data_IF_115326866153
#
_entry.id   IF_115326866153
#
_cell.length_a   1.000
_cell.length_b   1.000
_cell.length_c   1.000
_cell.angle_alpha   90.00
_cell.angle_beta   90.00
_cell.angle_gamma   90.00
#
_symmetry.space_group_name_H-M   'P 1'
#
loop_
_entity.id
_entity.type
_entity.pdbx_description
1 polymer ?
#
# COMPACT_ATOMS: atom_id res chain seq x y z
N UNK A 1 -24.11 -3.91 77.03
CA UNK A 1 -24.92 -3.40 75.36
C UNK A 1 -25.02 -2.29 74.90
N UNK A 2 -23.99 -2.09 73.92
CA UNK A 2 -23.75 -0.99 73.09
C UNK A 2 -23.37 -1.54 71.81
N UNK A 3 -24.10 -1.51 70.88
CA UNK A 3 -24.17 -1.84 69.51
C UNK A 3 -24.01 -1.08 68.44
N UNK A 4 -22.57 -1.03 67.73
CA UNK A 4 -22.40 -1.30 65.67
C UNK A 4 -21.15 -0.06 65.91
N UNK A 5 -19.87 -0.62 65.74
CA UNK A 5 -19.03 -0.53 64.79
C UNK A 5 -18.95 -1.68 63.56
N UNK A 6 -19.52 -1.84 62.77
CA UNK A 6 -19.74 -2.38 61.43
C UNK A 6 -18.33 -1.23 60.38
N UNK A 7 -17.88 -2.03 59.75
CA UNK A 7 -16.98 -1.01 58.94
C UNK A 7 -17.84 -1.04 57.71
N UNK A 8 -18.06 1.10 57.95
CA UNK A 8 -18.51 1.57 56.10
C UNK A 8 -18.14 1.20 55.25
N UNK A 9 -19.30 0.38 54.66
CA UNK A 9 -18.77 0.06 52.99
C UNK A 9 -18.32 1.26 52.34
N UNK A 10 -16.93 1.55 52.36
CA UNK A 10 -15.91 2.35 51.34
C UNK A 10 -17.21 2.79 50.31
N UNK A 11 -18.08 3.66 49.96
CA UNK A 11 -18.58 4.23 48.79
C UNK A 11 -17.81 4.99 48.01
N UNK A 12 -17.67 3.79 46.98
CA UNK A 12 -16.52 4.08 46.23
C UNK A 12 -16.25 5.44 45.67
N UNK A 13 -15.55 6.19 45.45
CA UNK A 13 -15.41 7.64 45.11
C UNK A 13 -15.78 8.01 43.98
N UNK A 14 -16.68 8.86 43.01
CA UNK A 14 -16.76 9.30 42.07
C UNK A 14 -15.60 9.47 41.16
N UNK A 15 -14.13 10.20 41.96
CA UNK A 15 -12.96 10.11 41.04
C UNK A 15 -12.35 8.98 40.95
N UNK A 16 -12.48 7.86 42.08
CA UNK A 16 -12.08 6.44 41.69
C UNK A 16 -12.88 5.67 40.73
N UNK A 17 -13.96 5.47 40.21
CA UNK A 17 -14.34 5.27 38.93
C UNK A 17 -14.08 6.24 37.86
N UNK A 18 -13.94 7.08 37.46
CA UNK A 18 -13.25 7.83 36.48
C UNK A 18 -11.90 7.57 36.21
N UNK A 19 -10.53 7.04 37.58
CA UNK A 19 -9.81 7.09 37.29
C UNK A 19 -9.54 5.61 36.74
N UNK A 20 -10.24 4.67 37.17
CA UNK A 20 -10.80 3.29 36.29
C UNK A 20 -10.88 3.08 35.07
N UNK A 21 -12.09 4.18 34.90
CA UNK A 21 -12.25 4.33 33.22
C UNK A 21 -11.25 5.22 32.29
N UNK A 22 -10.12 5.90 32.85
CA UNK A 22 -9.37 6.36 32.00
C UNK A 22 -8.19 5.50 32.02
N UNK A 23 -7.97 4.51 32.82
CA UNK A 23 -7.00 3.54 32.95
C UNK A 23 -7.22 2.30 31.74
N UNK A 24 -8.89 2.33 31.70
CA UNK A 24 -9.24 0.83 31.04
C UNK A 24 -9.34 1.65 30.05
N UNK A 25 -9.76 2.94 29.46
CA UNK A 25 -9.70 3.56 28.08
C UNK A 25 -8.35 3.51 27.59
N UNK A 26 -7.25 4.05 27.83
CA UNK A 26 -5.84 4.12 27.84
C UNK A 26 -5.18 2.42 27.32
N UNK A 27 -5.87 1.58 28.31
CA UNK A 27 -5.61 0.16 27.61
C UNK A 27 -5.95 -0.52 26.43
N UNK A 28 -7.08 0.18 25.93
CA UNK A 28 -8.23 -0.18 24.89
C UNK A 28 -7.44 0.11 23.70
N UNK A 29 -6.68 1.90 24.03
CA UNK A 29 -5.92 2.73 22.81
C UNK A 29 -4.49 1.87 22.58
N UNK A 30 -3.82 1.31 23.64
CA UNK A 30 -2.65 0.74 23.57
C UNK A 30 -3.02 -0.79 22.64
N UNK A 31 -3.71 -1.42 23.27
CA UNK A 31 -4.24 -2.71 22.36
C UNK A 31 -4.73 -2.69 21.12
N UNK A 32 -5.45 -2.28 20.62
CA UNK A 32 -6.18 -1.39 19.54
C UNK A 32 -4.85 -0.80 18.21
N UNK A 33 -3.55 -0.13 18.83
CA UNK A 33 -2.85 0.26 18.38
C UNK A 33 -2.04 -0.88 17.61
N UNK A 34 -1.77 -1.94 18.94
CA UNK A 34 -0.89 -3.33 18.68
C UNK A 34 -1.29 -4.01 17.82
N UNK A 35 -3.01 -3.97 17.92
CA UNK A 35 -3.60 -5.00 16.91
C UNK A 35 -3.66 -4.36 15.42
N UNK A 36 -3.05 -2.68 15.12
CA UNK A 36 -3.47 -2.20 13.87
C UNK A 36 -1.58 -2.24 13.22
N UNK A 37 -1.26 -2.43 14.60
CA UNK A 37 0.56 -2.41 13.88
C UNK A 37 0.56 -3.87 13.45
N UNK A 38 -0.19 -5.03 13.96
CA UNK A 38 0.22 -6.23 13.36
C UNK A 38 -0.64 -6.77 11.88
N UNK A 39 -1.50 -6.14 12.02
CA UNK A 39 -2.68 -5.96 10.81
C UNK A 39 -1.73 -5.54 9.82
N UNK A 40 -0.78 -3.79 9.88
CA UNK A 40 -0.41 -3.38 8.82
C UNK A 40 0.87 -4.10 8.31
N UNK A 41 1.17 -5.19 9.22
CA UNK A 41 2.98 -5.75 9.21
C UNK A 41 2.48 -7.30 8.32
N UNK A 42 1.50 -7.38 8.47
CA UNK A 42 0.44 -8.82 7.96
C UNK A 42 0.29 -8.45 6.67
N UNK A 43 -0.20 -6.89 6.21
CA UNK A 43 -0.60 -6.37 4.91
C UNK A 43 0.15 -6.22 4.03
N UNK A 44 1.37 -5.51 4.85
CA UNK A 44 2.71 -5.16 4.05
C UNK A 44 4.00 -6.43 3.83
N UNK A 45 3.59 -7.16 4.55
CA UNK A 45 4.10 -8.71 4.41
C UNK A 45 3.64 -9.54 2.84
N UNK A 46 2.14 -9.82 2.82
CA UNK A 46 1.56 -9.59 1.89
C UNK A 46 1.62 -9.13 0.84
N UNK A 47 1.71 -7.64 0.79
CA UNK A 47 2.19 -6.98 -0.25
C UNK A 47 3.78 -7.27 -1.08
N UNK A 48 4.52 -7.28 0.28
CA UNK A 48 5.83 -7.54 -0.09
C UNK A 48 6.03 -9.27 -1.13
N UNK A 49 5.24 -10.28 -0.51
CA UNK A 49 5.60 -11.69 -1.22
C UNK A 49 4.93 -11.59 -2.62
N UNK A 50 3.70 -10.51 -2.54
CA UNK A 50 3.07 -10.73 -3.96
C UNK A 50 4.11 -9.55 -5.16
N UNK A 51 4.64 -8.64 -4.42
CA UNK A 51 5.48 -7.66 -5.12
C UNK A 51 6.94 -9.44 -5.66
N UNK A 52 7.43 -9.56 -4.66
CA UNK A 52 8.12 -10.77 -4.93
C UNK A 52 7.91 -11.35 -6.38
N UNK A 53 6.87 -12.39 -6.22
CA UNK A 53 6.43 -13.27 -7.09
C UNK A 53 5.96 -12.30 -8.79
N UNK A 54 5.46 -11.31 -8.21
CA UNK A 54 5.25 -10.03 -9.77
C UNK A 54 6.41 -10.28 -10.56
N UNK A 55 7.90 -9.58 -9.47
CA UNK A 55 8.89 -9.35 -10.14
C UNK A 55 9.86 -11.09 -10.63
N UNK A 56 9.58 -12.26 -9.83
CA UNK A 56 10.41 -13.34 -10.73
C UNK A 56 9.40 -13.76 -11.64
N UNK A 57 8.50 -13.56 -12.05
CA UNK A 57 7.22 -13.57 -12.46
C UNK A 57 7.57 -13.21 -14.00
N UNK A 58 7.69 -11.62 -13.57
CA UNK A 58 8.22 -10.34 -14.98
C UNK A 58 9.50 -11.32 -15.58
N UNK A 59 10.77 -11.91 -15.09
CA UNK A 59 11.52 -12.02 -15.19
C UNK A 59 11.91 -13.18 -16.19
N UNK A 60 11.02 -14.55 -15.34
CA UNK A 60 10.70 -15.10 -16.97
C UNK A 60 9.92 -15.14 -17.51
N UNK A 61 8.73 -14.34 -18.23
CA UNK A 61 8.38 -13.60 -19.22
C UNK A 61 9.13 -12.69 -19.82
N UNK A 62 10.40 -12.15 -19.47
CA UNK A 62 11.36 -11.36 -20.20
C UNK A 62 11.77 -12.30 -20.90
N UNK A 63 13.21 -13.30 -20.44
CA UNK A 63 13.86 -14.49 -20.87
C UNK A 63 12.99 -15.57 -21.77
N UNK A 64 11.84 -15.67 -21.49
CA UNK A 64 10.73 -16.15 -22.78
C UNK A 64 10.62 -15.10 -23.94
N UNK A 65 10.34 -13.80 -23.76
CA UNK A 65 10.16 -13.05 -24.45
C UNK A 65 11.23 -12.83 -25.44
N UNK A 66 12.72 -12.82 -24.64
CA UNK A 66 13.85 -12.93 -25.89
C UNK A 66 14.32 -13.75 -26.72
N UNK A 67 14.12 -14.90 -26.42
CA UNK A 67 13.62 -16.53 -27.12
C UNK A 67 12.93 -16.58 -28.16
N UNK A 68 11.31 -15.78 -27.67
CA UNK A 68 10.52 -15.92 -29.10
C UNK A 68 11.16 -14.85 -30.21
N UNK A 69 11.70 -13.88 -29.47
CA UNK A 69 11.94 -12.68 -30.52
C UNK A 69 13.51 -12.95 -31.42
N UNK A 70 14.57 -13.90 -30.65
CA UNK A 70 15.72 -14.63 -31.33
C UNK A 70 14.62 -15.72 -32.50
N UNK A 71 13.54 -16.51 -31.95
CA UNK A 71 13.53 -17.55 -32.97
C UNK A 71 12.47 -16.72 -34.34
N UNK A 72 11.95 -15.76 -33.85
CA UNK A 72 11.64 -15.06 -35.09
C UNK A 72 11.89 -14.36 -36.09
N UNK A 73 13.38 -13.89 -35.73
CA UNK A 73 14.57 -13.29 -36.41
C UNK A 73 14.73 -14.57 -37.37
N UNK A 74 15.20 -15.89 -36.24
CA UNK A 74 15.93 -16.81 -37.49
C UNK A 74 14.99 -17.04 -38.31
N UNK A 75 13.51 -17.40 -38.10
CA UNK A 75 12.42 -17.55 -38.36
C UNK A 75 12.35 -16.43 -40.26
N UNK A 76 12.75 -15.28 -40.09
CA UNK A 76 12.65 -13.88 -41.04
C UNK A 76 14.31 -14.32 -41.73
N UNK A 77 14.98 -14.92 -41.35
CA UNK A 77 16.20 -14.80 -41.97
C UNK A 77 16.34 -15.71 -42.89
N UNK A 78 15.94 -16.62 -42.97
CA UNK A 78 15.33 -17.56 -43.92
C UNK A 78 15.50 -16.69 -45.74
N UNK A 79 14.59 -15.29 -45.36
CA UNK A 79 14.06 -14.36 -46.55
C UNK A 79 14.52 -12.99 -46.63
N UNK A 80 14.96 -12.41 -45.72
CA UNK A 80 15.54 -11.38 -45.53
C UNK A 80 17.60 -11.42 -45.07
N UNK A 81 17.53 -12.23 -44.83
CA UNK A 81 19.30 -12.90 -44.16
C UNK A 81 18.77 -12.16 -42.65
N UNK A 82 19.89 -12.39 -42.10
CA UNK A 82 20.09 -12.05 -40.26
C UNK A 82 19.93 -10.50 -39.95
N UNK A 83 20.63 -9.77 -40.53
CA UNK A 83 21.00 -8.88 -40.65
C UNK A 83 19.72 -8.00 -40.76
N UNK A 84 18.88 -7.83 -41.83
CA UNK A 84 17.92 -7.58 -42.21
C UNK A 84 16.18 -7.66 -41.17
N UNK A 85 16.52 -8.99 -40.73
CA UNK A 85 15.32 -9.57 -40.07
C UNK A 85 15.23 -9.20 -38.64
N UNK A 86 17.19 -9.22 -37.73
CA UNK A 86 16.62 -8.50 -36.92
C UNK A 86 16.62 -6.93 -36.71
N UNK A 87 17.26 -6.36 -37.84
CA UNK A 87 16.52 -4.82 -37.22
C UNK A 87 15.35 -4.62 -37.83
N UNK A 88 14.13 -5.06 -38.72
CA UNK A 88 12.91 -5.39 -38.35
C UNK A 88 12.24 -6.01 -37.46
N UNK A 89 12.44 -6.83 -36.77
CA UNK A 89 11.89 -7.22 -35.60
C UNK A 89 12.41 -6.67 -34.29
N UNK A 90 13.80 -5.78 -34.24
CA UNK A 90 14.06 -5.18 -33.54
C UNK A 90 13.39 -3.98 -33.41
N UNK A 91 12.90 -3.04 -34.65
CA UNK A 91 12.46 -1.80 -34.74
C UNK A 91 10.72 -2.10 -34.62
N UNK A 92 10.03 -3.32 -34.83
CA UNK A 92 8.90 -3.49 -34.27
C UNK A 92 9.20 -3.39 -32.66
N UNK A 93 9.58 -4.51 -32.13
CA UNK A 93 9.80 -4.35 -30.97
C UNK A 93 10.28 -2.95 -30.13
N UNK A 94 11.15 -2.15 -30.46
CA UNK A 94 10.78 -0.57 -30.35
C UNK A 94 10.12 0.10 -30.22
N UNK A 95 8.96 -0.04 -31.02
CA UNK A 95 7.53 0.56 -31.28
C UNK A 95 6.81 0.72 -30.44
N UNK A 96 6.41 -0.83 -29.96
CA UNK A 96 5.53 -1.35 -29.12
C UNK A 96 6.11 -0.88 -27.57
N UNK A 97 7.19 -0.98 -27.43
CA UNK A 97 7.96 -0.91 -25.96
C UNK A 97 8.34 0.73 -26.15
N UNK A 98 7.89 1.75 -27.04
CA UNK A 98 7.56 3.03 -26.68
C UNK A 98 6.43 3.53 -26.25
N UNK A 99 5.04 2.55 -26.96
CA UNK A 99 3.93 3.05 -27.17
C UNK A 99 3.68 2.61 -25.57
N UNK A 100 4.13 1.29 -24.99
CA UNK A 100 3.80 0.79 -23.91
C UNK A 100 4.62 1.86 -23.01
N UNK A 101 5.21 2.00 -22.89
CA UNK A 101 5.95 3.19 -22.29
C UNK A 101 5.29 4.47 -21.92
N UNK A 102 4.55 5.36 -23.06
CA UNK A 102 4.33 6.35 -23.18
C UNK A 102 2.92 6.04 -22.42
N UNK A 103 1.93 5.09 -22.68
CA UNK A 103 1.13 4.93 -21.94
C UNK A 103 0.65 4.57 -20.68
N UNK A 104 2.21 3.46 -20.46
CA UNK A 104 2.93 3.43 -18.93
C UNK A 104 2.63 4.67 -17.94
N UNK A 105 3.07 5.53 -18.43
CA UNK A 105 3.76 7.26 -17.83
C UNK A 105 2.59 7.69 -17.57
N UNK A 106 1.51 7.20 -17.75
CA UNK A 106 0.31 8.15 -16.92
C UNK A 106 -0.52 7.49 -15.83
N UNK A 107 -0.05 5.76 -15.68
CA UNK A 107 -0.45 5.20 -13.97
C UNK A 107 0.60 5.77 -13.57
N UNK A 108 1.91 5.74 -13.75
CA UNK A 108 2.94 6.15 -12.51
C UNK A 108 2.23 7.80 -11.92
N UNK A 109 1.55 8.90 -13.05
CA UNK A 109 1.19 10.21 -12.66
C UNK A 109 0.25 9.95 -11.83
N UNK A 110 -0.85 8.88 -11.85
CA UNK A 110 -1.84 8.35 -10.97
C UNK A 110 -1.33 7.95 -9.28
N UNK A 111 -0.64 7.20 -9.64
CA UNK A 111 0.08 6.50 -8.31
C UNK A 111 0.87 7.73 -7.72
N UNK A 112 1.29 8.78 -8.30
CA UNK A 112 1.19 9.61 -6.91
C UNK A 112 0.23 10.54 -6.89
N UNK A 113 -0.31 9.49 -5.15
CA UNK A 113 -1.45 9.70 -4.12
C UNK A 113 -0.81 10.93 -3.57
N UNK A 114 -1.28 12.27 -4.62
CA UNK A 114 -1.93 13.37 -3.65
C UNK A 114 -3.22 12.93 -3.30
N UNK A 115 -4.06 12.44 -2.61
CA UNK A 115 -5.46 12.88 -2.30
C UNK A 115 -5.96 13.84 -2.46
N UNK A 116 -6.30 14.32 -3.54
CA UNK A 116 -6.85 15.96 -3.95
C UNK A 116 -8.02 16.05 -2.92
N UNK A 117 -8.32 14.63 -3.06
CA UNK A 117 -9.68 15.09 -2.16
C UNK A 117 -9.63 15.18 -0.63
N UNK A 118 -8.16 14.67 -0.29
CA UNK A 118 -8.69 14.62 1.40
C UNK A 118 -7.70 15.78 1.87
N UNK A 119 -6.88 16.10 1.04
CA UNK A 119 -6.41 17.90 0.94
C UNK A 119 -6.82 19.22 1.47
N UNK A 120 -8.23 18.91 0.34
CA UNK A 120 -9.06 20.06 0.47
C UNK A 120 -10.08 20.05 2.19
N UNK A 121 -10.95 18.56 2.26
CA UNK A 121 -11.33 18.47 3.25
C UNK A 121 -11.09 18.73 4.57
N UNK A 122 -9.28 18.33 4.90
CA UNK A 122 -8.19 18.92 5.72
C UNK A 122 -8.49 20.66 5.89
N UNK A 123 -8.52 20.98 4.98
CA UNK A 123 -8.14 22.18 4.72
C UNK A 123 -9.49 23.07 5.32
N UNK A 124 -10.27 22.41 5.00
CA UNK A 124 -11.92 23.10 5.75
C UNK A 124 -11.80 22.63 6.91
N UNK A 125 -11.63 21.94 7.30
CA UNK A 125 -12.25 21.73 8.65
C UNK A 125 -10.65 22.41 9.56
N UNK A 126 -9.54 22.99 9.18
CA UNK A 126 -8.64 23.77 9.95
C UNK A 126 -9.64 25.29 9.37
N UNK A 127 -10.01 25.42 8.80
CA UNK A 127 -10.65 26.98 8.34
C UNK A 127 -11.67 27.33 9.37
N UNK A 128 -12.58 26.37 9.27
CA UNK A 128 -13.67 26.48 10.78
C UNK A 128 -13.41 26.73 11.85
N UNK A 129 -12.06 25.62 12.52
CA UNK A 129 -11.79 25.66 13.37
C UNK A 129 -11.10 27.04 13.92
N UNK A 130 -10.50 27.80 13.12
CA UNK A 130 -9.93 29.07 13.31
C UNK A 130 -11.11 30.21 12.81
N UNK A 131 -12.05 29.91 12.70
CA UNK A 131 -13.07 31.02 12.60
C UNK A 131 -13.81 31.08 13.93
N UNK A 132 -14.16 29.91 14.50
CA UNK A 132 -14.15 29.62 16.08
C UNK A 132 -13.62 30.13 17.50
N UNK A 133 -12.55 30.59 16.78
CA UNK A 133 -11.33 31.09 18.24
C UNK A 133 -10.94 32.29 17.85
#
# INVERSE_FOLDING_TARGET
MDPRDGPVPETRSIPELLGDLIRDMNGLVVTEGRLLRTELAEAGGKVAAGAEMMVSGAVLIMVGLLVLVQALVIALADWLGPGLASLVVGGVMLVLGLLVAVRGRGAFKAARLTPDRTVEQTRRDVRLIKEQL
#
